data_IF_292976698664
#
_entry.id   IF_292976698664
#
_cell.length_a   1.000
_cell.length_b   1.000
_cell.length_c   1.000
_cell.angle_alpha   90.00
_cell.angle_beta   90.00
_cell.angle_gamma   90.00
#
_symmetry.space_group_name_H-M   'P 1'
#
loop_
_entity.id
_entity.type
_entity.pdbx_description
1 polymer ?
#
# COMPACT_ATOMS: atom_id res chain seq x y z
N UNK A 1 -10.79 11.67 4.45
CA UNK A 1 -11.64 11.87 3.21
C UNK A 1 -11.02 13.00 2.06
N UNK A 2 -10.70 12.50 1.20
CA UNK A 2 -10.38 13.63 -0.47
C UNK A 2 -8.97 13.21 -1.17
N UNK A 3 -9.03 12.38 -1.18
CA UNK A 3 -7.77 12.40 -2.40
C UNK A 3 -8.38 11.15 -3.69
N UNK A 4 -8.09 11.21 -4.50
CA UNK A 4 -8.76 10.64 -5.62
C UNK A 4 -7.95 9.03 -5.51
N UNK A 5 -8.25 8.13 -6.25
CA UNK A 5 -7.97 6.84 -6.36
C UNK A 5 -6.39 7.10 -6.92
N UNK A 6 -5.88 7.16 -8.13
CA UNK A 6 -4.95 7.68 -7.91
C UNK A 6 -3.56 8.09 -6.86
N UNK A 7 -4.07 8.76 -6.28
CA UNK A 7 -3.61 9.50 -5.77
C UNK A 7 -3.42 8.48 -4.29
N UNK A 8 -4.63 8.20 -4.13
CA UNK A 8 -4.80 6.77 -2.44
C UNK A 8 -4.35 5.96 -2.81
N UNK A 9 -3.61 5.09 -4.22
CA UNK A 9 -2.89 3.96 -4.72
C UNK A 9 -1.53 4.22 -4.59
N UNK A 10 -1.23 5.75 -5.01
CA UNK A 10 0.27 6.14 -4.86
C UNK A 10 0.63 6.27 -3.51
N UNK A 11 -0.06 6.68 -2.60
CA UNK A 11 -0.15 6.39 -1.18
C UNK A 11 0.58 5.36 -0.54
N UNK A 12 -0.79 4.42 -0.82
CA UNK A 12 -0.77 3.10 -0.26
C UNK A 12 0.46 2.27 -0.88
N UNK A 13 0.72 2.53 -2.10
CA UNK A 13 1.85 1.40 -2.43
C UNK A 13 3.69 2.30 -1.87
N UNK A 14 3.60 3.77 -2.07
CA UNK A 14 4.62 4.59 -1.15
C UNK A 14 4.63 3.65 0.31
N UNK A 15 4.00 3.45 1.28
CA UNK A 15 3.93 3.17 2.52
C UNK A 15 3.91 1.63 2.48
N UNK A 16 3.52 0.62 1.60
CA UNK A 16 4.18 -0.53 1.25
C UNK A 16 5.65 -0.79 1.38
N UNK A 17 5.98 0.07 0.79
CA UNK A 17 7.92 0.18 0.88
C UNK A 17 8.40 0.45 1.92
N UNK A 18 7.75 0.96 3.02
CA UNK A 18 8.26 1.18 4.29
C UNK A 18 7.70 1.07 4.99
N UNK A 19 7.24 0.21 5.30
CA UNK A 19 5.87 -0.79 6.53
C UNK A 19 6.63 -1.70 6.75
N UNK A 20 6.90 -1.80 8.10
CA UNK A 20 7.33 -3.10 8.96
C UNK A 20 7.42 -4.20 8.63
N UNK A 21 5.84 -4.36 8.80
CA UNK A 21 5.43 -5.74 8.33
C UNK A 21 5.44 -6.13 7.07
N UNK A 22 5.15 -5.50 5.91
CA UNK A 22 5.11 -5.84 4.62
C UNK A 22 6.60 -6.01 4.06
N UNK A 23 7.58 -5.33 4.98
CA UNK A 23 9.44 -5.97 4.92
C UNK A 23 9.27 -7.18 5.28
N UNK A 24 8.63 -7.45 6.50
CA UNK A 24 8.85 -8.80 7.00
C UNK A 24 8.09 -10.22 6.36
N UNK A 25 6.69 -9.62 5.73
CA UNK A 25 6.41 -10.35 4.45
C UNK A 25 7.26 -10.70 3.14
N UNK A 26 8.00 -9.94 3.16
CA UNK A 26 8.37 -10.28 1.60
C UNK A 26 9.02 -11.05 1.29
N UNK A 27 8.94 -12.22 0.16
CA UNK A 27 9.14 -12.82 -0.92
C UNK A 27 8.14 -14.27 -0.02
N UNK A 28 7.75 -14.22 1.40
CA UNK A 28 6.85 -14.93 2.01
C UNK A 28 5.33 -15.72 1.71
N UNK A 29 4.69 -14.33 1.30
CA UNK A 29 3.34 -14.41 0.85
C UNK A 29 3.18 -13.49 -0.07
N UNK A 30 2.01 -13.89 -1.13
CA UNK A 30 1.87 -12.70 -2.04
C UNK A 30 0.55 -11.64 -0.39
N UNK A 31 1.29 -10.27 -1.11
CA UNK A 31 0.29 -9.02 -0.56
C UNK A 31 -0.08 -8.06 -1.83
N UNK A 32 -1.46 -8.12 -1.53
CA UNK A 32 -2.07 -6.92 -2.74
C UNK A 32 -2.49 -5.92 -1.66
N UNK A 33 -1.95 -4.31 -1.70
CA UNK A 33 -2.06 -3.38 -1.32
C UNK A 33 -3.33 -2.36 -2.63
N UNK A 34 -4.03 -2.42 -1.75
CA UNK A 34 -5.43 -1.19 -2.58
C UNK A 34 -4.91 0.18 -1.63
N UNK A 35 -4.96 1.01 -2.60
CA UNK A 35 -5.16 2.28 -1.98
C UNK A 35 -7.00 2.34 -2.24
N UNK A 36 -7.66 2.48 -1.35
CA UNK A 36 -9.30 2.34 -1.09
C UNK A 36 -9.26 4.24 -1.09
N UNK A 37 -9.80 5.18 -2.76
CA UNK A 37 -9.81 6.25 -2.21
C UNK A 37 -11.17 6.46 -1.44
N UNK A 38 -11.16 7.79 -0.76
CA UNK A 38 -12.62 8.31 0.63
C UNK A 38 -13.80 8.17 -0.14
#
# INVERSE_FOLDING_TARGET
>A
PGVDAETAQSLADKAHEFCPYSKATRGNIDVTVVGKPA
#
